data_IF_235081898963
#
_entry.id   IF_235081898963
#
_cell.length_a   1.000
_cell.length_b   1.000
_cell.length_c   1.000
_cell.angle_alpha   90.00
_cell.angle_beta   90.00
_cell.angle_gamma   90.00
#
_symmetry.space_group_name_H-M   'P 1'
#
loop_
_entity.id
_entity.type
_entity.pdbx_description
1 polymer ?
#
# COMPACT_ATOMS: atom_id res chain seq x y z
N UNK A 1 -10.15 -20.10 -22.63
CA UNK A 1 -9.72 -19.20 -22.04
C UNK A 1 -8.13 -19.05 -22.03
N UNK A 2 -7.37 -17.89 -22.44
CA UNK A 2 -5.55 -17.61 -22.47
C UNK A 2 -6.05 -16.69 -21.31
N UNK A 3 -5.60 -17.76 -20.15
CA UNK A 3 -5.29 -17.16 -18.42
C UNK A 3 -4.32 -16.05 -18.35
N UNK A 4 -3.14 -15.74 -19.54
CA UNK A 4 -2.13 -14.85 -19.38
C UNK A 4 -2.36 -14.41 -20.83
N UNK A 5 -1.96 -12.73 -21.62
CA UNK A 5 -1.44 -12.41 -22.82
C UNK A 5 -0.65 -12.87 -23.06
N UNK A 6 -0.22 -13.28 -24.30
CA UNK A 6 0.90 -13.55 -25.49
C UNK A 6 2.35 -13.39 -24.92
N UNK A 7 2.62 -12.21 -24.62
CA UNK A 7 3.54 -11.48 -24.24
C UNK A 7 4.35 -12.22 -22.46
N UNK A 8 3.42 -13.14 -21.81
CA UNK A 8 4.02 -13.54 -20.61
C UNK A 8 3.49 -12.56 -19.62
N UNK A 9 3.11 -12.62 -18.53
CA UNK A 9 2.46 -11.50 -17.43
C UNK A 9 3.61 -11.92 -16.46
N UNK A 10 4.39 -12.68 -15.74
CA UNK A 10 5.01 -13.10 -14.46
C UNK A 10 6.36 -13.09 -14.99
N UNK A 11 7.66 -13.02 -14.41
CA UNK A 11 8.93 -12.88 -14.45
C UNK A 11 9.05 -14.19 -14.67
N UNK A 12 10.44 -14.81 -14.53
CA UNK A 12 11.24 -16.10 -14.28
C UNK A 12 11.34 -16.24 -13.11
N UNK A 13 11.04 -17.28 -12.68
CA UNK A 13 11.63 -17.86 -11.49
C UNK A 13 12.85 -17.40 -10.87
N UNK A 14 13.46 -16.62 -9.57
CA UNK A 14 14.40 -16.21 -8.91
C UNK A 14 15.10 -14.52 -9.41
N UNK A 15 14.29 -14.15 -10.06
CA UNK A 15 14.40 -12.85 -10.50
C UNK A 15 13.86 -11.27 -9.45
N UNK A 16 13.50 -12.12 -8.28
CA UNK A 16 13.60 -11.07 -7.07
C UNK A 16 12.39 -9.85 -7.31
N UNK A 17 11.18 -10.07 -8.59
CA UNK A 17 10.29 -9.24 -8.93
C UNK A 17 9.17 -9.80 -7.66
N UNK A 18 8.46 -8.87 -7.31
CA UNK A 18 7.05 -8.85 -6.24
C UNK A 18 6.22 -8.27 -7.16
N UNK A 19 5.56 -9.10 -7.24
CA UNK A 19 3.86 -9.31 -8.23
C UNK A 19 3.21 -7.94 -7.61
N UNK A 20 2.86 -7.08 -7.94
CA UNK A 20 1.74 -6.07 -7.47
C UNK A 20 0.37 -5.68 -7.95
N UNK A 21 -0.48 -6.60 -6.96
CA UNK A 21 -1.64 -7.04 -7.35
C UNK A 21 -3.12 -6.31 -7.52
N UNK A 22 -2.81 -5.30 -6.90
CA UNK A 22 -4.08 -4.11 -5.95
C UNK A 22 -3.48 -2.63 -6.67
N UNK A 23 -4.34 -2.09 -7.11
CA UNK A 23 -4.24 -0.25 -7.35
C UNK A 23 -5.56 0.49 -6.73
N UNK A 24 -5.11 1.04 -5.85
CA UNK A 24 -6.52 1.69 -5.02
C UNK A 24 -5.79 3.05 -5.20
N UNK A 25 -6.73 3.99 -5.67
CA UNK A 25 -6.25 5.41 -6.25
C UNK A 25 -7.27 6.12 -5.46
N UNK A 26 -6.61 6.85 -4.05
CA UNK A 26 -7.50 7.56 -3.08
C UNK A 26 -8.28 8.62 -3.57
N UNK A 27 -7.95 9.73 -4.25
CA UNK A 27 -8.73 10.62 -5.68
C UNK A 27 -8.40 10.31 -7.01
N UNK A 28 -9.20 10.26 -7.33
CA UNK A 28 -9.42 10.08 -9.16
C UNK A 28 -9.64 11.24 -9.07
N UNK A 29 -9.35 12.61 -10.08
CA UNK A 29 -10.10 13.83 -10.24
C UNK A 29 -9.71 14.75 -11.11
N UNK A 30 -9.91 15.42 -12.48
CA UNK A 30 -9.63 16.42 -12.99
C UNK A 30 -9.30 17.49 -12.18
N UNK A 31 -8.17 18.39 -11.98
CA UNK A 31 -8.31 19.64 -11.67
C UNK A 31 -8.97 20.50 -12.86
N UNK A 32 -9.46 21.35 -11.42
CA UNK A 32 -10.19 22.79 -11.41
C UNK A 32 -9.59 23.67 -12.64
N UNK A 33 -10.31 23.29 -13.65
CA UNK A 33 -9.36 24.55 -15.24
C UNK A 33 -9.19 25.96 -14.23
N UNK A 34 -9.73 26.31 -13.32
CA UNK A 34 -9.22 27.67 -12.19
C UNK A 34 -7.75 27.15 -12.07
N UNK A 35 -7.45 26.36 -11.86
CA UNK A 35 -6.06 26.26 -10.78
C UNK A 35 -4.65 26.65 -12.23
N UNK A 36 -3.62 27.87 -11.97
CA UNK A 36 -2.86 27.99 -12.66
C UNK A 36 -2.10 26.89 -12.72
N UNK A 37 -1.47 26.80 -14.36
CA UNK A 37 -0.32 26.12 -14.83
C UNK A 37 -0.60 24.41 -14.78
N UNK A 38 -2.31 23.81 -14.14
CA UNK A 38 -2.16 22.54 -14.08
C UNK A 38 -4.06 22.20 -14.48
N UNK A 39 -4.33 23.28 -14.69
CA UNK A 39 -5.51 23.31 -14.56
C UNK A 39 -6.39 22.38 -15.89
N UNK A 40 -7.39 21.62 -15.46
CA UNK A 40 -7.87 20.59 -16.36
C UNK A 40 -7.07 19.08 -16.50
N UNK A 41 -5.93 19.32 -15.95
CA UNK A 41 -5.17 17.77 -16.30
C UNK A 41 -5.84 16.50 -15.28
N UNK A 42 -5.95 15.27 -15.85
CA UNK A 42 -6.35 14.37 -14.86
C UNK A 42 -5.17 14.04 -13.76
N UNK A 43 -5.77 14.16 -11.96
CA UNK A 43 -5.25 14.10 -11.27
C UNK A 43 -5.27 13.16 -10.54
N UNK A 44 -4.51 12.09 -9.77
CA UNK A 44 -4.69 10.95 -9.28
C UNK A 44 -3.81 11.17 -7.74
N UNK A 45 -4.53 11.88 -6.55
CA UNK A 45 -3.71 11.97 -5.21
C UNK A 45 -3.55 10.94 -5.09
N UNK A 46 -2.59 10.30 -4.80
CA UNK A 46 -1.79 8.86 -4.04
C UNK A 46 -2.47 7.79 -4.61
N UNK A 47 -1.77 6.95 -5.31
CA UNK A 47 -1.81 5.55 -5.98
C UNK A 47 -1.09 4.30 -5.38
N UNK A 48 -1.39 4.34 -3.52
CA UNK A 48 -0.75 3.07 -3.84
C UNK A 48 -0.91 1.75 -4.59
N UNK A 49 -0.18 1.27 -4.84
CA UNK A 49 0.06 -0.32 -5.43
C UNK A 49 0.59 -1.35 -3.89
N UNK A 50 -0.66 -2.25 -3.61
CA UNK A 50 -0.07 -3.48 -2.59
C UNK A 50 -0.22 -4.73 -3.27
N UNK A 51 0.88 -5.41 -2.49
CA UNK A 51 0.87 -6.88 -3.00
C UNK A 51 -0.11 -7.50 -1.37
N UNK A 52 -0.63 -8.66 -1.81
CA UNK A 52 -0.92 -9.94 -0.82
C UNK A 52 -0.06 -9.46 0.90
N UNK A 53 0.86 -9.76 0.10
CA UNK A 53 2.14 -9.55 1.65
C UNK A 53 2.57 -8.68 2.05
N UNK A 54 2.55 -7.23 2.09
CA UNK A 54 2.20 -6.24 2.54
C UNK A 54 1.29 -5.79 3.06
N UNK A 55 -0.37 -6.13 2.74
CA UNK A 55 -1.80 -6.41 3.45
C UNK A 55 -1.79 -6.90 4.61
N UNK A 56 -0.69 -8.65 4.67
CA UNK A 56 -0.73 -9.57 5.50
C UNK A 56 -0.26 -8.68 6.63
N UNK A 57 1.46 -8.30 6.09
CA UNK A 57 2.46 -7.11 7.41
C UNK A 57 1.57 -6.20 8.07
N UNK A 58 0.58 -5.38 7.27
CA UNK A 58 -0.29 -4.59 7.87
C UNK A 58 -1.00 -4.71 8.82
N UNK A 59 -2.26 -5.67 8.41
CA UNK A 59 -2.98 -6.50 9.00
C UNK A 59 -2.70 -6.64 10.12
N UNK A 60 -1.45 -7.30 10.36
CA UNK A 60 -0.38 -8.37 11.37
C UNK A 60 -0.13 -7.03 12.33
N UNK A 61 0.37 -6.06 11.96
CA UNK A 61 0.74 -4.35 12.83
C UNK A 61 -0.45 -4.22 13.66
N UNK A 62 -1.35 -3.82 12.67
CA UNK A 62 -2.76 -3.40 13.08
C UNK A 62 -3.09 -3.95 14.17
N UNK A 63 -3.26 -5.63 14.16
CA UNK A 63 -4.31 -6.45 15.28
C UNK A 63 -3.14 -6.20 16.39
N UNK A 64 -1.85 -6.45 16.51
CA UNK A 64 -0.66 -6.12 17.38
C UNK A 64 -1.16 -5.10 18.02
N UNK A 65 -1.07 -4.47 17.57
CA UNK A 65 -0.95 -2.86 18.39
C UNK A 65 -2.36 -2.90 19.08
N UNK A 66 -3.49 -3.52 18.25
CA UNK A 66 -4.66 -3.37 18.91
C UNK A 66 -5.16 -4.35 19.80
N UNK A 67 -4.65 -5.39 19.92
CA UNK A 67 -4.76 -6.45 21.15
C UNK A 67 -3.76 -6.92 22.17
N UNK A 68 -1.97 -5.89 22.04
CA UNK A 68 -1.30 -5.78 22.41
C UNK A 68 -1.02 -4.63 23.10
N UNK A 69 -1.63 -3.67 22.60
CA UNK A 69 -1.55 -2.13 23.28
C UNK A 69 -1.07 -2.01 24.28
N UNK A 70 -1.58 -2.82 25.36
CA UNK A 70 -1.32 -2.46 27.00
C UNK A 70 0.34 -3.25 27.31
N UNK A 71 0.53 -4.47 26.97
CA UNK A 71 1.89 -4.87 26.84
C UNK A 71 2.86 -4.55 26.36
N UNK A 72 2.45 -3.47 25.53
CA UNK A 72 3.19 -2.43 25.24
C UNK A 72 3.70 -1.61 25.70
N UNK A 73 2.39 -0.56 26.20
CA UNK A 73 2.46 0.38 26.72
C UNK A 73 3.41 0.15 28.26
N UNK A 74 3.30 -0.86 28.85
CA UNK A 74 3.36 -1.39 30.23
C UNK A 74 5.03 -1.23 30.02
N UNK A 75 5.40 -2.35 28.74
CA UNK A 75 7.00 -2.46 28.59
C UNK A 75 8.17 -1.28 28.36
N UNK A 76 6.88 -0.11 27.81
CA UNK A 76 7.45 1.14 27.23
C UNK A 76 7.70 2.42 28.94
N UNK A 77 6.86 1.89 29.82
CA UNK A 77 6.92 2.17 30.73
C UNK A 77 7.73 2.01 31.69
N UNK A 78 8.02 0.44 31.44
CA UNK A 78 9.07 0.09 32.47
C UNK A 78 10.38 0.03 32.36
N UNK A 79 10.77 0.49 30.59
CA UNK A 79 12.44 1.12 30.41
C UNK A 79 12.25 2.46 30.18
N UNK A 80 10.92 3.32 30.34
CA UNK A 80 11.39 4.34 30.72
C UNK A 80 12.23 4.98 32.29
N UNK A 81 11.28 4.04 33.11
CA UNK A 81 11.76 4.08 34.65
C UNK A 81 12.76 3.73 34.95
N UNK A 82 13.61 2.55 33.58
CA UNK A 82 14.86 2.28 33.87
C UNK A 82 16.19 3.38 33.22
#
# INVERSE_FOLDING_TARGET
ASFLPEGGGYAPLFYGKVVDMFYFPIIDTNRPQWMPLVGGDHFIFFSPIFNLADAAISCGIIALLLFYSKYLNDYYHAIKKS
#
